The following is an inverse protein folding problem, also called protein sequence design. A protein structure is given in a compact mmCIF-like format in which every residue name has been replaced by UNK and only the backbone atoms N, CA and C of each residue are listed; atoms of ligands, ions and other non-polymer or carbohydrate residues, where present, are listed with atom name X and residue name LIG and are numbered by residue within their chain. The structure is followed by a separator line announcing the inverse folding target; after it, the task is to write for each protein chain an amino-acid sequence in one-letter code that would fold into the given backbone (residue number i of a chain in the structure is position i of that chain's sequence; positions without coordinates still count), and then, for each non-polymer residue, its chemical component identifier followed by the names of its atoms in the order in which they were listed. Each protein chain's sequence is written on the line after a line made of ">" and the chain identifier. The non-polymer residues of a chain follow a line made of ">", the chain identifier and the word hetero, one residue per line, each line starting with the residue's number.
data_IF_205915197119
#
_entry.id   IF_205915197119
#
_cell.length_a   1.000
_cell.length_b   1.000
_cell.length_c   1.000
_cell.angle_alpha   90.00
_cell.angle_beta   90.00
_cell.angle_gamma   90.00
#
_symmetry.space_group_name_H-M   'P 1'
#
loop_
_entity.id
_entity.type
_entity.pdbx_description
1 polymer ?
#
# COMPACT_ATOMS: atom_id res chain seq x y z
N UNK A 1 35.22 9.94 -0.71
CA UNK A 1 36.10 10.76 -1.21
C UNK A 1 36.88 10.34 0.49
N UNK A 2 38.38 9.27 0.05
CA UNK A 2 39.39 9.26 0.66
C UNK A 2 40.57 10.15 0.79
N UNK A 3 41.01 10.87 1.55
CA UNK A 3 42.01 11.85 1.58
C UNK A 3 43.01 11.10 2.74
N UNK A 4 44.45 11.47 2.79
CA UNK A 4 45.34 11.53 3.62
C UNK A 4 46.08 12.96 3.93
N UNK A 5 46.04 13.13 5.45
CA UNK A 5 46.92 13.97 5.78
C UNK A 5 47.96 13.71 6.50
N UNK A 6 49.20 13.99 5.31
CA UNK A 6 50.55 13.40 6.10
C UNK A 6 51.25 14.61 7.42
N UNK A 7 51.67 13.78 7.81
CA UNK A 7 52.31 14.46 9.35
C UNK A 7 51.66 15.04 10.54
N UNK A 8 50.24 14.69 10.51
CA UNK A 8 49.30 15.28 11.91
C UNK A 8 49.27 14.43 12.22
N UNK A 9 49.59 14.29 13.68
CA UNK A 9 48.85 13.36 14.82
C UNK A 9 47.28 13.40 14.94
N UNK A 10 46.26 12.54 14.85
CA UNK A 10 44.98 12.64 14.73
C UNK A 10 44.12 13.62 15.92
N UNK A 11 44.57 14.91 16.40
CA UNK A 11 43.96 15.49 17.08
C UNK A 11 41.97 15.86 16.49
N UNK A 12 41.41 16.30 17.32
CA UNK A 12 39.84 16.68 17.07
C UNK A 12 39.77 17.90 16.02
N UNK A 13 40.67 18.52 15.74
CA UNK A 13 40.98 19.43 14.74
C UNK A 13 40.98 19.17 13.24
N UNK A 14 39.93 19.35 12.68
CA UNK A 14 40.45 19.47 11.12
C UNK A 14 41.47 19.55 10.37
N UNK A 15 42.13 18.99 9.97
CA UNK A 15 43.35 18.71 9.04
C UNK A 15 43.32 19.97 8.12
N UNK A 16 44.42 20.87 8.59
CA UNK A 16 44.16 21.99 7.55
C UNK A 16 44.93 21.90 6.14
N UNK A 17 45.15 20.52 6.00
CA UNK A 17 45.56 20.31 4.51
C UNK A 17 45.19 18.52 4.53
N UNK A 18 44.32 18.23 3.68
CA UNK A 18 43.89 16.92 3.19
C UNK A 18 44.27 16.68 1.67
N UNK A 19 45.58 15.97 1.51
CA UNK A 19 45.11 15.21 -0.18
C UNK A 19 44.33 14.21 -0.52
N UNK A 20 43.43 14.30 -1.68
CA UNK A 20 42.80 13.42 -1.93
C UNK A 20 43.56 12.30 -2.60
N UNK A 21 43.21 10.76 -2.00
CA UNK A 21 43.65 9.83 -2.49
C UNK A 21 42.95 9.23 -3.73
N UNK A 22 41.73 8.79 -3.32
CA UNK A 22 40.39 8.19 -3.85
C UNK A 22 39.19 8.61 -3.94
N UNK A 23 38.26 8.75 -4.95
CA UNK A 23 37.25 9.04 -4.83
C UNK A 23 36.14 7.64 -5.26
N UNK A 24 35.89 7.12 -4.18
CA UNK A 24 34.62 6.29 -4.31
C UNK A 24 33.25 6.74 -4.87
N UNK A 25 33.22 6.21 -6.30
CA UNK A 25 31.60 6.25 -6.48
C UNK A 25 30.71 4.95 -6.17
N UNK A 26 29.47 5.16 -5.45
CA UNK A 26 28.68 4.04 -4.97
C UNK A 26 27.52 4.58 -5.51
N UNK A 27 26.86 3.82 -6.34
CA UNK A 27 25.42 3.74 -7.54
C UNK A 27 24.70 2.67 -6.69
N UNK A 28 23.69 2.69 -6.33
CA UNK A 28 22.64 1.77 -6.17
C UNK A 28 21.39 1.68 -7.76
N UNK A 29 21.68 -0.02 -7.88
CA UNK A 29 20.98 -0.36 -8.78
C UNK A 29 19.50 -0.08 -8.68
N UNK A 30 18.95 0.05 -9.52
CA UNK A 30 17.52 0.18 -9.70
C UNK A 30 17.01 -0.98 -10.20
N UNK A 31 16.03 -1.94 -9.03
CA UNK A 31 15.62 -3.54 -9.71
C UNK A 31 14.94 -2.91 -10.65
N UNK A 32 15.20 -4.46 -11.55
CA UNK A 32 14.48 -4.72 -12.63
C UNK A 32 13.20 -4.96 -12.70
N UNK A 33 12.05 -4.47 -13.47
CA UNK A 33 10.67 -3.99 -13.51
C UNK A 33 10.23 -2.90 -12.76
N UNK A 34 10.85 -2.48 -12.17
CA UNK A 34 10.13 -1.53 -10.72
C UNK A 34 10.00 -0.25 -11.74
N UNK A 35 10.44 0.38 -13.14
CA UNK A 35 9.83 1.10 -13.90
C UNK A 35 8.06 0.55 -14.83
N UNK A 36 8.23 -0.64 -14.90
CA UNK A 36 7.04 -0.93 -15.14
C UNK A 36 6.16 -1.54 -14.12
N UNK A 37 6.84 -1.56 -13.14
CA UNK A 37 5.73 -1.72 -11.81
C UNK A 37 5.33 -0.11 -11.62
N UNK A 38 6.19 0.42 -11.69
CA UNK A 38 5.42 2.47 -11.24
C UNK A 38 4.40 2.63 -12.24
N UNK A 39 4.70 2.24 -13.23
CA UNK A 39 4.17 3.08 -15.13
C UNK A 39 2.40 2.09 -14.64
N UNK A 40 2.58 0.78 -13.95
CA UNK A 40 1.31 0.20 -13.65
C UNK A 40 0.77 0.63 -13.07
N UNK A 41 1.09 0.90 -11.67
CA UNK A 41 0.15 1.30 -10.62
C UNK A 41 -0.44 2.94 -11.05
N UNK A 42 0.93 3.67 -11.37
CA UNK A 42 0.29 5.38 -12.09
C UNK A 42 -1.10 4.60 -12.75
N UNK A 43 -0.84 4.11 -14.16
CA UNK A 43 -2.01 3.69 -14.99
C UNK A 43 -3.45 3.42 -14.02
N UNK A 44 -2.95 2.49 -13.01
CA UNK A 44 -4.16 2.03 -12.42
C UNK A 44 -4.62 3.06 -11.25
N UNK A 45 -4.07 4.48 -11.62
CA UNK A 45 -5.04 5.63 -11.10
C UNK A 45 -4.32 5.62 -9.45
N UNK A 46 -3.22 4.55 -9.03
CA UNK A 46 -2.43 5.22 -7.71
C UNK A 46 -1.58 6.22 -7.95
N UNK A 47 -1.70 7.33 -6.72
CA UNK A 47 -0.55 8.25 -6.54
C UNK A 47 0.49 8.20 -5.66
N UNK A 48 0.97 7.75 -6.32
CA UNK A 48 2.59 7.52 -6.02
C UNK A 48 3.69 8.50 -5.10
N UNK A 49 4.06 7.87 -3.90
CA UNK A 49 4.75 8.94 -2.94
C UNK A 49 6.10 8.40 -3.12
N UNK A 50 7.43 9.38 -2.59
CA UNK A 50 8.38 8.26 -1.91
C UNK A 50 8.78 8.97 -0.74
N UNK A 51 8.58 8.53 0.33
CA UNK A 51 9.43 9.00 1.89
C UNK A 51 10.47 8.51 2.24
N UNK A 52 11.53 8.89 2.30
CA UNK A 52 13.32 8.73 2.77
C UNK A 52 13.79 9.65 3.83
N UNK A 53 14.27 8.89 4.10
CA UNK A 53 15.36 9.66 5.38
C UNK A 53 16.74 10.28 5.06
N UNK A 54 17.13 9.73 3.25
CA UNK A 54 17.92 10.32 2.56
C UNK A 54 18.02 11.76 2.30
N UNK A 55 19.11 12.13 1.87
CA UNK A 55 19.09 13.22 0.82
C UNK A 55 17.68 13.61 0.09
N UNK A 56 16.94 14.57 -0.22
CA UNK A 56 15.66 14.81 -0.83
C UNK A 56 16.21 14.77 -2.66
N UNK A 57 17.31 15.43 -3.04
CA UNK A 57 17.98 15.63 -4.23
C UNK A 57 18.03 14.08 -4.85
N UNK A 58 19.15 13.43 -3.70
CA UNK A 58 19.44 11.67 -4.30
C UNK A 58 18.21 10.59 -4.83
N UNK A 59 17.35 10.78 -3.44
CA UNK A 59 16.13 10.28 -3.58
C UNK A 59 15.14 11.00 -4.91
N UNK A 60 15.19 12.00 -5.37
CA UNK A 60 14.48 12.47 -6.54
C UNK A 60 15.31 12.03 -7.80
N UNK A 61 16.59 11.63 -7.47
CA UNK A 61 17.74 11.35 -8.50
C UNK A 61 17.16 10.01 -8.82
N UNK A 62 16.99 8.70 -7.93
CA UNK A 62 16.71 7.72 -8.13
C UNK A 62 15.07 7.45 -8.53
N UNK A 63 14.04 8.08 -7.69
CA UNK A 63 12.59 8.40 -8.50
C UNK A 63 12.83 8.79 -9.85
N UNK A 64 13.55 9.78 -10.23
CA UNK A 64 13.55 9.98 -12.08
C UNK A 64 13.98 8.17 -12.58
N UNK A 65 15.00 8.08 -12.43
CA UNK A 65 16.27 6.43 -12.70
C UNK A 65 15.04 5.57 -12.92
N UNK A 66 14.13 5.53 -11.91
CA UNK A 66 13.18 4.94 -11.59
C UNK A 66 11.45 4.74 -12.58
N UNK A 67 11.54 6.24 -13.09
CA UNK A 67 10.61 6.36 -13.92
C UNK A 67 9.25 7.18 -13.07
N UNK A 68 9.41 7.41 -11.50
CA UNK A 68 7.87 8.27 -10.84
C UNK A 68 7.66 9.40 -11.74
N UNK A 69 6.61 9.55 -12.20
CA UNK A 69 5.82 10.62 -12.00
C UNK A 69 5.86 11.79 -11.56
N UNK A 70 6.33 13.61 -11.74
CA UNK A 70 6.12 14.03 -10.44
C UNK A 70 7.73 14.17 -9.74
N UNK A 71 8.68 13.01 -9.88
CA UNK A 71 9.71 13.25 -9.23
C UNK A 71 10.69 14.55 -9.19
N UNK A 72 10.26 15.77 -9.63
CA UNK A 72 11.23 16.64 -9.44
C UNK A 72 10.45 17.64 -8.47
N UNK A 73 9.35 17.10 -8.31
CA UNK A 73 8.52 17.91 -7.27
C UNK A 73 9.22 17.34 -5.65
N UNK A 74 10.08 17.56 -5.42
CA UNK A 74 10.56 17.45 -4.11
C UNK A 74 10.79 17.97 -2.71
N UNK A 75 11.11 17.68 -2.06
CA UNK A 75 11.07 18.65 -0.22
C UNK A 75 12.13 18.25 0.29
N UNK A 76 12.96 18.88 1.44
CA UNK A 76 13.94 18.43 2.45
C UNK A 76 12.97 18.66 3.80
N UNK A 77 12.48 17.43 4.13
CA UNK A 77 11.16 18.04 5.42
C UNK A 77 12.17 18.32 7.23
N UNK A 78 13.40 17.99 6.74
CA UNK A 78 14.44 18.89 7.96
C UNK A 78 14.18 20.01 7.80
N UNK A 79 14.13 21.27 6.85
CA UNK A 79 14.11 22.24 7.35
C UNK A 79 12.44 22.48 7.61
N UNK A 80 11.48 21.71 7.68
CA UNK A 80 10.06 22.29 7.93
C UNK A 80 10.18 21.62 9.79
N UNK A 81 9.11 22.84 10.30
CA UNK A 81 9.44 22.15 11.62
C UNK A 81 7.82 22.19 12.26
N UNK A 82 7.24 23.29 11.54
CA UNK A 82 5.55 22.97 11.99
C UNK A 82 4.83 22.03 10.98
N UNK A 83 4.05 21.53 11.85
CA UNK A 83 3.20 20.29 11.71
C UNK A 83 2.05 20.66 10.07
N UNK A 84 1.40 21.92 10.36
CA UNK A 84 0.70 22.35 9.66
C UNK A 84 1.46 22.15 7.83
N UNK A 85 2.64 22.52 8.27
CA UNK A 85 3.77 22.93 6.56
C UNK A 85 4.24 21.25 6.35
N UNK A 86 4.21 20.52 7.03
CA UNK A 86 4.52 19.22 6.85
C UNK A 86 3.50 18.55 6.40
N UNK A 87 1.62 19.12 6.75
CA UNK A 87 0.85 18.57 6.06
C UNK A 87 0.34 18.83 4.83
N UNK A 88 0.58 20.25 4.60
CA UNK A 88 0.07 21.26 3.29
C UNK A 88 1.57 20.25 2.22
N UNK A 89 2.77 19.78 2.69
CA UNK A 89 3.74 19.32 1.94
C UNK A 89 3.24 18.21 1.12
N UNK A 90 2.29 17.23 1.77
CA UNK A 90 1.96 16.21 1.49
C UNK A 90 0.98 16.14 0.25
N UNK A 91 0.29 17.34 0.10
CA UNK A 91 -0.39 17.29 -1.56
C UNK A 91 0.48 18.18 -2.22
N UNK A 92 1.59 18.81 -1.94
CA UNK A 92 2.54 19.60 -3.04
C UNK A 92 3.19 18.58 -3.71
N UNK A 93 4.20 17.80 -2.45
CA UNK A 93 5.08 16.90 -2.98
C UNK A 93 4.88 15.79 -3.53
N UNK A 94 5.93 15.25 -3.94
CA UNK A 94 5.85 13.15 -4.60
C UNK A 94 6.82 13.18 -3.76
N UNK A 95 7.97 13.80 -3.88
CA UNK A 95 9.09 13.26 -3.18
C UNK A 95 10.12 13.64 -1.51
N UNK A 96 9.69 12.56 -0.54
CA UNK A 96 10.07 13.90 0.57
C UNK A 96 11.51 13.28 0.79
N UNK A 97 12.78 13.93 1.14
CA UNK A 97 13.57 13.41 1.77
C UNK A 97 13.79 14.08 3.15
N UNK A 98 15.14 13.50 3.76
CA UNK A 98 15.39 13.65 5.13
C UNK A 98 14.05 13.41 6.47
N UNK A 99 12.88 12.72 5.99
CA UNK A 99 11.99 12.29 6.85
C UNK A 99 11.89 11.75 8.79
N UNK A 100 11.48 12.38 9.38
CA UNK A 100 11.64 11.21 11.20
C UNK A 100 10.33 10.75 10.66
N UNK A 101 10.42 9.76 11.80
CA UNK A 101 9.23 8.72 11.59
C UNK A 101 8.19 9.47 11.97
N UNK A 102 7.91 10.85 12.87
CA UNK A 102 6.99 11.47 13.40
C UNK A 102 6.39 12.24 11.92
N UNK A 103 7.15 12.34 11.15
CA UNK A 103 6.87 13.40 9.99
C UNK A 103 6.16 12.35 8.84
N UNK A 104 6.42 10.78 8.84
CA UNK A 104 6.21 9.93 8.26
C UNK A 104 4.68 9.78 8.39
N UNK A 105 4.37 9.15 10.13
CA UNK A 105 3.26 9.23 10.18
C UNK A 105 2.42 10.71 10.17
N UNK A 106 2.76 11.46 10.55
CA UNK A 106 1.74 12.88 9.88
C UNK A 106 1.56 13.10 8.46
N UNK A 107 2.29 12.78 7.46
CA UNK A 107 2.03 12.28 5.81
C UNK A 107 0.83 11.66 5.57
N UNK A 108 1.04 10.50 6.56
CA UNK A 108 0.28 9.06 6.24
C UNK A 108 -1.30 9.27 6.73
N UNK A 109 -1.30 10.10 7.72
CA UNK A 109 -2.70 10.53 8.57
C UNK A 109 -3.05 11.90 7.28
N UNK A 110 -2.83 12.99 7.42
CA UNK A 110 -3.14 13.75 6.19
C UNK A 110 -3.78 13.19 4.66
N UNK A 111 -2.78 12.14 4.13
CA UNK A 111 -3.86 11.62 2.97
C UNK A 111 -5.14 11.00 3.10
N UNK A 112 -5.17 10.46 4.65
CA UNK A 112 -6.53 9.62 5.17
C UNK A 112 -7.13 10.62 5.29
N UNK A 113 -7.06 11.42 5.87
CA UNK A 113 -7.99 12.76 6.49
C UNK A 113 -8.37 13.13 5.32
N UNK A 114 -7.84 13.46 4.03
CA UNK A 114 -8.16 14.12 2.74
C UNK A 114 -9.02 12.83 2.38
N UNK A 115 -9.32 11.82 2.52
CA UNK A 115 -10.32 10.87 2.07
C UNK A 115 -9.68 9.82 1.18
N UNK A 116 -8.51 9.80 1.29
CA UNK A 116 -7.63 8.44 0.44
C UNK A 116 -7.18 7.64 1.49
N UNK A 117 -7.49 6.13 0.27
CA UNK A 117 -6.75 4.89 0.96
C UNK A 117 -5.18 5.15 0.87
N UNK A 118 -4.73 4.65 2.31
CA UNK A 118 -3.02 5.33 1.92
C UNK A 118 -2.45 3.15 2.43
N UNK A 119 -1.90 2.76 1.08
CA UNK A 119 -1.24 1.93 1.66
C UNK A 119 0.74 2.59 1.28
N UNK A 120 1.08 1.90 2.36
CA UNK A 120 2.23 2.34 2.97
C UNK A 120 3.20 0.86 2.71
N UNK A 121 4.29 1.13 2.25
CA UNK A 121 5.23 0.42 2.39
C UNK A 121 7.03 0.56 3.17
N UNK A 122 7.52 -0.21 3.89
CA UNK A 122 8.58 0.04 4.96
C UNK A 122 9.12 -1.06 5.32
N UNK A 123 10.63 -1.00 5.28
CA UNK A 123 11.43 -2.19 5.98
C UNK A 123 12.04 -1.96 7.40
N UNK A 124 12.08 -0.80 7.83
CA UNK A 124 12.22 -0.03 9.07
C UNK A 124 12.07 0.14 10.36
N UNK A 125 12.44 0.07 11.24
CA UNK A 125 12.04 0.62 12.38
C UNK A 125 11.55 1.76 12.57
N UNK A 126 11.60 2.56 11.92
CA UNK A 126 11.38 3.89 11.52
C UNK A 126 9.98 4.35 10.33
N UNK A 127 9.67 3.63 10.03
CA UNK A 127 8.43 3.40 9.07
C UNK A 127 7.23 2.70 9.99
N UNK A 128 7.85 1.83 11.50
CA UNK A 128 6.48 1.33 12.30
C UNK A 128 5.37 2.49 12.49
N UNK A 129 5.20 3.76 12.57
CA UNK A 129 4.49 4.30 13.18
C UNK A 129 4.01 5.12 11.96
N UNK A 130 4.20 5.33 10.73
CA UNK A 130 3.39 5.13 9.36
C UNK A 130 2.46 4.12 8.92
N UNK A 131 3.56 2.59 8.66
CA UNK A 131 2.46 1.76 8.76
C UNK A 131 1.50 1.29 9.51
N UNK A 132 1.69 1.39 10.79
CA UNK A 132 0.42 1.97 11.74
C UNK A 132 -0.77 2.49 11.30
N UNK A 133 -0.42 3.42 10.76
CA UNK A 133 -1.74 4.70 10.40
C UNK A 133 -1.86 4.28 8.90
N UNK A 134 -1.47 3.95 7.80
CA UNK A 134 -1.99 3.09 7.05
C UNK A 134 -3.21 2.34 6.88
N UNK A 135 -3.83 2.53 6.10
CA UNK A 135 -5.03 1.49 5.72
C UNK A 135 -4.70 0.55 5.29
N UNK A 136 -3.48 0.41 4.47
CA UNK A 136 -2.84 -1.17 3.81
C UNK A 136 -1.48 -1.18 4.57
N UNK A 137 -0.58 -1.80 5.40
CA UNK A 137 0.51 -1.96 5.64
C UNK A 137 1.23 -2.85 5.28
N UNK A 138 2.47 -2.94 4.54
CA UNK A 138 3.00 -3.40 3.66
C UNK A 138 4.46 -3.29 3.97
N UNK A 139 5.09 -4.80 4.45
CA UNK A 139 6.51 -5.27 4.73
C UNK A 139 7.42 -5.62 4.03
N UNK A 140 8.70 -5.36 4.19
CA UNK A 140 9.32 -6.60 3.55
C UNK A 140 9.59 -7.36 4.65
N UNK A 141 10.09 -8.95 3.78
CA UNK A 141 10.50 -10.01 5.05
C UNK A 141 11.83 -9.66 5.37
N UNK A 142 12.96 -9.86 4.48
CA UNK A 142 14.19 -8.79 5.15
C UNK A 142 14.05 -7.82 6.44
N UNK A 143 13.00 -7.47 6.19
CA UNK A 143 13.17 -5.85 6.59
C UNK A 143 12.87 -6.17 8.36
N UNK A 144 12.62 -5.40 9.16
CA UNK A 144 12.88 -5.22 10.43
C UNK A 144 11.62 -6.34 11.20
N UNK A 145 11.73 -7.05 12.11
CA UNK A 145 11.11 -7.82 12.84
C UNK A 145 9.61 -7.23 13.19
N UNK A 146 10.20 -5.82 13.50
CA UNK A 146 8.68 -5.04 14.78
C UNK A 146 7.55 -4.56 12.70
N UNK A 147 8.10 -4.15 11.92
CA UNK A 147 7.73 -3.56 10.91
C UNK A 147 6.95 -5.29 9.89
N UNK A 148 7.43 -6.56 10.20
CA UNK A 148 6.69 -7.92 9.95
C UNK A 148 5.50 -7.91 10.64
N UNK A 149 5.49 -7.41 12.43
CA UNK A 149 4.57 -7.68 12.80
C UNK A 149 3.21 -6.95 12.64
N UNK A 150 3.04 -5.56 12.36
CA UNK A 150 2.03 -5.05 12.56
C UNK A 150 1.61 -4.49 10.38
N UNK A 151 2.26 -5.31 10.07
CA UNK A 151 1.76 -4.97 8.27
C UNK A 151 0.74 -6.32 8.13
N UNK A 152 0.08 -5.71 7.60
CA UNK A 152 -0.98 -6.26 6.85
C UNK A 152 -1.00 -7.61 5.99
N UNK A 153 0.43 -6.88 5.40
CA UNK A 153 0.81 -7.64 4.18
C UNK A 153 2.34 -7.83 4.26
N UNK A 154 3.02 -9.25 3.91
CA UNK A 154 4.38 -9.15 3.91
C UNK A 154 4.92 -9.82 2.75
N UNK A 155 5.55 -9.00 1.82
CA UNK A 155 6.50 -9.35 0.93
C UNK A 155 7.73 -10.35 0.79
N UNK A 156 7.17 -11.70 0.98
CA UNK A 156 8.29 -12.77 1.02
C UNK A 156 9.42 -12.37 0.60
N UNK A 157 9.36 -12.33 -1.15
CA UNK A 157 10.91 -12.17 -1.75
C UNK A 157 11.15 -10.31 -1.61
N UNK A 158 10.99 -9.89 -0.57
CA UNK A 158 11.24 -8.36 -0.67
C UNK A 158 11.57 -7.57 -1.84
N UNK A 159 10.38 -7.33 -2.21
CA UNK A 159 10.75 -7.69 -4.10
C UNK A 159 9.26 -6.42 -3.93
N UNK A 160 8.87 -5.06 -4.61
CA UNK A 160 7.88 -4.46 -4.37
C UNK A 160 7.37 -4.29 -6.14
N UNK A 161 7.55 -5.36 -7.04
CA UNK A 161 7.80 -5.37 -8.08
C UNK A 161 6.26 -6.54 -8.58
N UNK A 162 6.30 -7.34 -6.97
CA UNK A 162 5.05 -7.81 -7.21
C UNK A 162 3.89 -7.89 -6.81
N UNK A 163 3.50 -6.38 -6.56
CA UNK A 163 2.51 -5.33 -6.24
C UNK A 163 1.24 -5.42 -7.27
N UNK A 164 1.12 -5.81 -8.54
CA UNK A 164 0.86 -6.14 -9.26
C UNK A 164 -0.08 -7.47 -9.65
N UNK A 165 0.32 -7.61 -9.07
CA UNK A 165 -0.29 -9.99 -8.56
C UNK A 165 -0.93 -9.60 -7.25
N UNK A 166 -0.37 -8.76 -6.34
CA UNK A 166 -1.23 -8.92 -5.05
C UNK A 166 -2.69 -7.88 -5.57
N UNK A 167 -2.33 -6.89 -6.04
CA UNK A 167 -3.53 -5.93 -6.64
C UNK A 167 -4.73 -6.98 -7.58
N UNK A 168 -4.13 -7.61 -8.21
CA UNK A 168 -4.72 -8.42 -9.30
C UNK A 168 -5.37 -9.54 -8.29
N UNK A 169 -5.07 -10.20 -7.09
CA UNK A 169 -5.71 -10.83 -6.15
C UNK A 169 -6.56 -10.33 -5.40
N UNK A 170 -6.34 -9.62 -5.46
CA UNK A 170 -7.22 -8.38 -4.47
C UNK A 170 -8.69 -8.12 -4.99
N UNK A 171 -8.65 -7.88 -6.59
CA UNK A 171 -9.53 -7.88 -7.16
C UNK A 171 -10.43 -9.22 -7.24
N UNK A 172 -9.55 -10.01 -8.09
CA UNK A 172 -10.62 -11.23 -7.86
C UNK A 172 -10.99 -11.68 -6.35
N UNK A 173 -10.58 -11.68 -5.18
CA UNK A 173 -11.14 -11.87 -4.17
C UNK A 173 -12.57 -10.80 -3.87
N UNK A 174 -12.13 -9.77 -4.05
CA UNK A 174 -13.47 -8.65 -3.92
C UNK A 174 -14.74 -8.63 -5.32
N UNK A 175 -14.30 -9.08 -6.29
CA UNK A 175 -15.21 -9.42 -7.31
C UNK A 175 -16.07 -10.55 -6.87
N UNK A 176 -15.51 -11.99 -6.45
CA UNK A 176 -15.95 -13.05 -6.01
C UNK A 176 -16.78 -13.14 -4.83
N UNK A 177 -16.41 -12.17 -3.56
CA UNK A 177 -17.36 -12.05 -2.59
C UNK A 177 -18.57 -11.14 -3.11
N UNK A 178 -18.46 -10.26 -3.58
CA UNK A 178 -19.62 -9.40 -3.96
C UNK A 178 -20.77 -10.34 -5.36
N UNK A 179 -20.16 -11.05 -5.97
CA UNK A 179 -20.78 -11.63 -6.54
C UNK A 179 -21.59 -12.81 -5.28
N UNK A 180 -21.13 -13.79 -4.40
CA UNK A 180 -21.48 -14.41 -3.71
C UNK A 180 -22.62 -14.27 -2.81
N UNK A 181 -22.23 -12.78 -2.48
CA UNK A 181 -22.78 -11.55 -1.67
C UNK A 181 -24.12 -11.19 -2.58
N UNK A 182 -24.52 -10.64 -3.37
CA UNK A 182 -25.64 -10.56 -4.54
C UNK A 182 -26.37 -11.98 -4.53
N UNK A 183 -26.02 -13.81 -4.50
CA UNK A 183 -26.87 -14.27 -3.90
C UNK A 183 -27.72 -14.47 -2.99
N UNK A 184 -26.86 -14.09 -1.65
CA UNK A 184 -27.11 -14.27 -0.26
C UNK A 184 -28.59 -13.44 -0.27
N UNK A 185 -27.57 -12.22 -1.01
CA UNK A 185 -29.64 -11.16 -0.74
C UNK A 185 -30.49 -11.36 -1.83
N UNK A 186 -30.23 -11.96 -2.71
CA UNK A 186 -31.72 -12.39 -3.55
C UNK A 186 -32.32 -13.21 -2.36
N UNK A 187 -31.56 -14.35 -1.72
CA UNK A 187 -32.06 -15.61 -1.07
C UNK A 187 -33.13 -14.52 0.09
N UNK A 188 -32.50 -13.70 0.92
CA UNK A 188 -32.67 -12.88 1.91
C UNK A 188 -33.69 -12.20 1.71
N UNK A 189 -34.36 -11.53 0.51
CA UNK A 189 -34.91 -10.67 0.03
C UNK A 189 -36.11 -11.79 -0.51
N UNK A 190 -35.99 -12.71 -1.24
CA UNK A 190 -37.35 -13.26 -1.58
C UNK A 190 -37.96 -13.83 -0.18
N UNK A 191 -37.20 -14.79 0.54
CA UNK A 191 -37.66 -15.35 1.94
C UNK A 191 -38.91 -14.28 2.60
N UNK A 192 -37.87 -13.34 2.84
CA UNK A 192 -38.36 -12.31 3.45
C UNK A 192 -39.88 -11.78 3.12
N UNK A 193 -40.26 -11.67 1.44
CA UNK A 193 -41.57 -11.59 1.18
C UNK A 193 -42.21 -12.84 0.98
N UNK A 194 -41.99 -13.94 1.10
CA UNK A 194 -42.57 -15.12 0.59
C UNK A 194 -43.20 -15.21 2.53
N UNK A 195 -42.52 -14.84 3.62
CA UNK A 195 -43.14 -14.64 5.17
C UNK A 195 -43.80 -13.93 4.98
N UNK A 196 -43.55 -12.39 4.50
CA UNK A 196 -45.39 -11.24 4.17
C UNK A 196 -46.32 -12.25 3.99
N UNK A 197 -46.45 -12.83 2.43
CA UNK A 197 -47.49 -13.30 1.75
C UNK A 197 -47.75 -14.19 2.69
N UNK A 198 -47.40 -15.48 3.56
CA UNK A 198 -47.58 -16.57 4.47
C UNK A 198 -48.33 -15.67 5.69
N UNK A 199 -47.65 -14.57 5.99
CA UNK A 199 -48.35 -13.99 7.36
C UNK A 199 -49.71 -13.29 6.70
N UNK A 200 -50.13 -12.61 5.32
CA UNK A 200 -51.37 -12.16 5.06
C UNK A 200 -52.27 -12.55 4.83
N UNK A 201 -52.17 -13.53 4.11
CA UNK A 201 -52.67 -14.51 3.62
C UNK A 201 -53.25 -16.00 4.61
N UNK A 202 -52.61 -16.24 5.64
CA UNK A 202 -52.85 -16.87 6.80
C UNK A 202 -52.50 -18.47 6.57
N UNK A 203 -51.68 -18.43 4.83
CA UNK A 203 -51.33 -19.88 4.54
C UNK A 203 -49.90 -20.04 5.57
N UNK A 204 -50.02 -21.78 5.77
CA UNK A 204 -48.63 -22.55 6.13
C UNK A 204 -47.98 -21.81 5.45
N UNK A 205 -46.40 -21.86 6.44
CA UNK A 205 -44.72 -21.99 4.94
C UNK A 205 -44.62 -22.62 4.52
N UNK A 206 -44.52 -23.05 3.26
CA UNK A 206 -45.09 -24.11 1.81
C UNK A 206 -42.78 -24.75 2.11
N UNK A 207 -42.46 -24.79 3.03
CA UNK A 207 -41.52 -24.89 3.11
C UNK A 207 -40.83 -26.00 4.33
N UNK A 208 -40.75 -26.99 4.65
CA UNK A 208 -40.20 -27.59 5.80
C UNK A 208 -38.29 -27.49 5.27
N UNK A 209 -37.85 -27.44 6.96
CA UNK A 209 -36.64 -26.62 7.26
C UNK A 209 -35.46 -27.77 6.29
N UNK A 210 -35.54 -29.06 6.17
CA UNK A 210 -34.66 -29.95 5.42
C UNK A 210 -35.18 -29.44 3.84
N UNK A 211 -36.23 -29.20 3.10
CA UNK A 211 -36.03 -28.25 2.13
C UNK A 211 -35.28 -27.20 1.82
N UNK A 212 -35.92 -26.17 2.90
CA UNK A 212 -34.57 -24.70 2.75
C UNK A 212 -32.99 -25.44 2.93
N UNK A 213 -32.68 -26.58 3.65
CA UNK A 213 -31.40 -26.73 3.51
C UNK A 213 -30.74 -27.42 2.74
N UNK A 214 -31.57 -27.81 1.42
CA UNK A 214 -31.40 -28.57 0.31
C UNK A 214 -31.51 -27.46 -0.93
N UNK A 215 -32.05 -26.69 -0.64
CA UNK A 215 -32.50 -25.50 -1.18
C UNK A 215 -30.88 -24.30 -1.12
N UNK A 216 -30.70 -24.16 0.29
CA UNK A 216 -29.63 -23.52 0.05
C UNK A 216 -28.09 -24.29 -0.15
N UNK A 217 -28.30 -25.59 0.21
CA UNK A 217 -26.80 -25.83 -0.98
C UNK A 217 -26.67 -25.87 -2.35
N UNK A 218 -28.19 -26.04 -2.82
CA UNK A 218 -28.01 -25.82 -4.08
C UNK A 218 -28.01 -24.70 -4.70
N UNK A 219 -28.30 -23.70 -4.49
CA UNK A 219 -28.64 -22.10 -5.24
C UNK A 219 -27.32 -21.15 -4.53
N UNK A 220 -26.80 -21.65 -2.90
CA UNK A 220 -26.23 -20.55 -2.25
C UNK A 220 -24.21 -21.37 -2.60
N UNK A 221 -24.30 -22.87 -1.67
CA UNK A 221 -23.48 -23.87 -1.13
C UNK A 221 -22.69 -24.61 -2.63
N UNK A 222 -23.07 -24.14 -3.68
CA UNK A 222 -22.35 -24.96 -4.39
C UNK A 222 -22.37 -23.81 -5.85
N UNK A 223 -22.98 -23.02 -6.27
CA UNK A 223 -22.25 -21.70 -7.19
C UNK A 223 -21.10 -20.83 -6.26
N UNK A 224 -21.73 -20.92 -4.80
CA UNK A 224 -20.41 -19.83 -4.40
C UNK A 224 -19.00 -20.63 -4.28
N UNK A 225 -18.99 -21.93 -4.12
CA UNK A 225 -18.11 -22.69 -4.02
C UNK A 225 -16.92 -22.99 -5.39
N UNK A 226 -18.06 -22.69 -6.17
CA UNK A 226 -17.15 -22.47 -8.21
C UNK A 226 -17.28 -21.33 -8.39
N UNK A 227 -17.92 -20.11 -7.75
CA UNK A 227 -17.39 -18.58 -7.71
C UNK A 227 -15.96 -18.19 -7.30
N UNK A 228 -15.77 -19.03 -5.92
CA UNK A 228 -14.50 -19.03 -5.31
C UNK A 228 -13.25 -19.59 -6.42
N UNK A 229 -13.17 -20.43 -7.35
CA UNK A 229 -12.41 -20.31 -8.22
C UNK A 229 -11.92 -19.54 -9.77
N UNK A 230 -12.88 -18.55 -9.66
CA UNK A 230 -13.17 -17.66 -10.93
C UNK A 230 -12.08 -16.62 -11.13
N UNK A 231 -11.23 -16.41 -11.97
CA UNK A 231 -10.76 -15.39 -12.13
C UNK A 231 -10.89 -13.66 -12.57
N UNK A 232 -11.65 -13.52 -11.72
CA UNK A 232 -12.39 -12.18 -12.50
C UNK A 232 -11.10 -11.04 -11.76
N UNK A 233 -10.02 -10.58 -12.72
CA UNK A 233 -9.50 -9.66 -12.55
C UNK A 233 -10.30 -8.05 -12.80
N UNK A 234 -11.31 -7.87 -13.42
CA UNK A 234 -11.84 -6.75 -13.97
C UNK A 234 -11.45 -5.56 -12.95
N UNK A 235 -11.21 -4.25 -12.82
CA UNK A 235 -11.50 -3.00 -11.70
C UNK A 235 -12.77 -3.37 -11.22
N UNK A 236 -12.66 -2.96 -9.89
CA UNK A 236 -13.61 -2.37 -8.89
C UNK A 236 -14.87 -1.28 -9.41
N UNK A 237 -15.62 -1.86 -9.92
CA UNK A 237 -16.60 -0.58 -9.68
C UNK A 237 -17.51 -0.41 -8.61
N UNK A 238 -17.44 0.60 -7.79
CA UNK A 238 -18.41 0.94 -6.81
C UNK A 238 -19.51 1.50 -7.03
N UNK A 239 -20.07 0.92 -8.00
CA UNK A 239 -21.38 1.14 -8.95
C UNK A 239 -22.95 0.08 -8.05
N UNK A 240 -22.47 -0.10 -6.99
CA UNK A 240 -23.64 -1.47 -6.21
C UNK A 240 -23.90 -0.90 -5.30
N UNK A 241 -24.04 0.34 -4.34
CA UNK A 241 -24.81 1.33 -3.70
C UNK A 241 -25.84 2.12 -4.22
#
# INVERSE_FOLDING_TARGET
>A
MLGIAPNQQLNEEKPAFVEPVALFEIDDPIRKNAQETLAYLHEEGVDLKVISGDNPFTVSNIARRAGLPNYDAYVDLSQITEEMEVREAAHRYTVFGRVSPQQKKLLVNELKESGRTVAMTGDGVNDVLALREADCSIAMAEGDGATRQIANLVLLDSDFTTLPEVLFEGRRVVNNVTKVSGIFFIKTIYSFILSIICAVTAIGFPFIPIQITLIDLAIEGYPSFFLSFEQDKRKITYRYL
#
